data_IF_380423207875
#
_entry.id   IF_380423207875
#
_cell.length_a   1.000
_cell.length_b   1.000
_cell.length_c   1.000
_cell.angle_alpha   90.00
_cell.angle_beta   90.00
_cell.angle_gamma   90.00
#
_symmetry.space_group_name_H-M   'P 1'
#
loop_
_entity.id
_entity.type
_entity.pdbx_description
1 polymer ?
#
# COMPACT_ATOMS: atom_id res chain seq x y z
N UNK A 1 20.89 95.97 15.80
CA UNK A 1 21.17 95.50 16.70
C UNK A 1 19.98 94.12 16.63
N UNK A 2 20.44 93.21 16.16
CA UNK A 2 19.45 92.61 16.00
C UNK A 2 20.11 90.69 15.43
N UNK A 3 20.32 89.91 17.05
CA UNK A 3 21.10 88.59 17.28
C UNK A 3 20.01 87.42 15.93
N UNK A 4 21.05 86.95 15.52
CA UNK A 4 20.21 85.74 14.48
C UNK A 4 20.14 84.39 15.37
N UNK A 5 19.49 83.73 15.95
CA UNK A 5 19.76 82.18 16.54
C UNK A 5 19.56 81.19 15.19
N UNK A 6 20.77 80.92 15.28
CA UNK A 6 20.88 79.40 14.45
C UNK A 6 19.70 78.49 15.03
N UNK A 7 19.16 77.27 14.57
CA UNK A 7 18.55 76.42 14.49
C UNK A 7 19.45 74.87 14.08
N UNK A 8 19.92 74.25 14.61
CA UNK A 8 20.78 72.94 14.35
C UNK A 8 19.23 72.00 14.17
N UNK A 9 19.51 71.26 13.04
CA UNK A 9 18.77 70.34 12.70
C UNK A 9 19.57 68.96 12.48
N UNK A 10 19.00 68.23 13.93
CA UNK A 10 19.80 66.70 14.11
C UNK A 10 18.73 65.93 13.34
N UNK A 11 19.56 65.71 12.24
CA UNK A 11 18.54 64.07 11.61
C UNK A 11 19.08 62.83 11.70
N UNK A 12 18.50 62.61 12.57
CA UNK A 12 18.34 61.02 12.98
C UNK A 12 18.21 60.12 12.38
N UNK A 13 19.50 59.52 11.62
CA UNK A 13 19.21 58.22 10.87
C UNK A 13 18.44 57.19 11.31
N UNK A 14 17.47 56.49 11.40
CA UNK A 14 17.30 55.11 11.57
C UNK A 14 17.79 54.32 10.72
N UNK A 15 18.36 53.25 11.45
CA UNK A 15 19.02 52.05 10.62
C UNK A 15 17.94 51.01 10.78
N UNK A 16 16.95 50.71 9.69
CA UNK A 16 16.30 49.68 9.69
C UNK A 16 16.97 48.42 9.57
N UNK A 17 17.46 47.80 10.73
CA UNK A 17 18.22 46.64 10.70
C UNK A 17 17.18 45.52 10.03
N UNK A 18 17.55 44.75 8.69
CA UNK A 18 17.07 44.05 8.02
C UNK A 18 17.54 42.47 8.65
N UNK A 19 16.88 41.97 9.93
CA UNK A 19 17.46 40.59 10.31
C UNK A 19 16.66 39.94 9.23
N UNK A 20 18.03 39.18 8.62
CA UNK A 20 17.62 38.10 7.79
C UNK A 20 17.75 37.09 8.35
N UNK A 21 17.23 36.20 8.69
CA UNK A 21 16.59 34.84 9.30
C UNK A 21 17.40 34.20 8.48
N UNK A 22 18.78 33.38 8.42
CA UNK A 22 19.06 32.27 7.57
C UNK A 22 18.41 30.97 7.34
N UNK A 23 17.46 30.86 6.37
CA UNK A 23 17.34 30.10 5.98
C UNK A 23 18.15 28.51 6.15
N UNK A 24 17.91 27.76 7.30
CA UNK A 24 18.74 26.57 7.32
C UNK A 24 18.18 26.01 6.22
N UNK A 25 18.50 25.76 4.99
CA UNK A 25 19.00 25.17 3.88
C UNK A 25 19.47 23.85 4.68
N UNK A 26 19.06 22.73 4.63
CA UNK A 26 19.46 21.50 4.69
C UNK A 26 20.73 21.33 4.27
N UNK A 27 21.47 21.15 4.91
CA UNK A 27 23.28 20.60 3.99
C UNK A 27 23.40 19.61 3.45
N UNK A 28 24.15 19.59 2.79
CA UNK A 28 24.67 18.32 2.00
C UNK A 28 24.45 16.98 2.51
N UNK A 29 24.32 16.94 3.95
CA UNK A 29 24.51 15.80 4.72
C UNK A 29 23.28 14.78 5.01
N UNK A 30 21.87 15.34 4.61
CA UNK A 30 20.90 14.22 4.63
C UNK A 30 21.03 13.03 4.26
N UNK A 31 20.39 12.09 4.95
CA UNK A 31 20.27 11.58 6.27
C UNK A 31 21.46 11.76 7.49
N UNK A 32 21.81 12.68 8.19
CA UNK A 32 22.71 12.53 9.56
C UNK A 32 22.95 11.15 10.27
N UNK A 33 21.85 10.72 10.51
CA UNK A 33 21.48 9.22 11.43
C UNK A 33 20.77 8.49 10.41
N UNK A 34 20.58 7.11 10.77
CA UNK A 34 19.61 6.22 10.40
C UNK A 34 18.48 6.66 10.24
N UNK A 35 17.47 5.97 9.15
CA UNK A 35 15.98 6.14 9.42
C UNK A 35 15.47 5.16 9.50
N UNK A 36 14.01 5.51 10.96
CA UNK A 36 13.82 4.56 10.84
C UNK A 36 13.05 3.97 9.69
N UNK A 37 12.53 3.12 9.56
CA UNK A 37 11.80 2.42 8.15
C UNK A 37 10.51 1.72 9.24
N UNK A 38 9.20 2.06 9.32
CA UNK A 38 8.66 1.40 9.97
C UNK A 38 7.77 0.21 9.15
N UNK A 39 7.54 -0.91 9.49
CA UNK A 39 6.43 -1.77 8.90
C UNK A 39 5.72 -2.02 9.50
N UNK A 40 4.39 -1.72 8.84
CA UNK A 40 2.93 -1.35 9.79
C UNK A 40 2.15 -3.13 9.72
N UNK A 41 3.65 -4.09 9.83
CA UNK A 41 3.14 -5.43 9.90
C UNK A 41 3.97 -6.32 11.07
N UNK A 42 4.06 -7.53 11.82
CA UNK A 42 4.29 -8.21 12.11
C UNK A 42 5.90 -8.71 11.70
N UNK A 43 6.95 -9.00 12.74
CA UNK A 43 7.56 -9.75 12.23
C UNK A 43 7.88 -10.93 11.30
N UNK A 44 8.19 -10.93 9.97
CA UNK A 44 7.92 -12.27 9.34
C UNK A 44 7.07 -12.23 8.59
N UNK A 45 6.14 -10.68 8.40
CA UNK A 45 4.79 -10.86 7.79
C UNK A 45 5.59 -9.64 6.48
N UNK A 46 3.96 -9.52 5.52
CA UNK A 46 4.30 -9.38 3.94
C UNK A 46 5.21 -7.65 3.91
N UNK A 47 4.89 -7.50 4.99
CA UNK A 47 5.12 -5.75 5.30
C UNK A 47 6.73 -5.66 6.24
N UNK A 48 6.81 -6.48 7.00
CA UNK A 48 8.44 -6.58 7.49
C UNK A 48 9.54 -7.35 6.14
N UNK A 49 8.35 -8.14 5.23
CA UNK A 49 9.46 -8.50 3.98
C UNK A 49 9.79 -7.44 3.00
N UNK A 50 9.07 -6.31 2.96
CA UNK A 50 9.17 -5.55 2.31
C UNK A 50 9.90 -4.41 2.57
N UNK A 51 10.10 -3.66 4.53
CA UNK A 51 10.92 -3.87 4.88
C UNK A 51 12.30 -3.66 4.19
N UNK A 52 12.77 -5.15 5.05
CA UNK A 52 13.80 -5.74 4.95
C UNK A 52 14.58 -5.88 2.97
N UNK A 53 13.42 -5.83 2.16
CA UNK A 53 13.75 -5.98 0.62
C UNK A 53 14.25 -4.48 -0.10
N UNK A 54 13.58 -3.86 0.58
CA UNK A 54 13.82 -2.16 0.28
C UNK A 54 15.14 -1.51 0.87
N UNK A 55 15.37 -1.91 2.48
CA UNK A 55 16.98 -1.89 2.69
C UNK A 55 17.75 -2.51 2.22
N UNK A 56 17.34 -3.53 1.64
CA UNK A 56 18.65 -4.82 0.85
C UNK A 56 19.11 -3.90 -0.27
N UNK A 57 17.87 -3.52 -1.17
CA UNK A 57 17.84 -2.87 -2.82
C UNK A 57 18.71 -1.52 -2.25
N UNK A 58 18.92 -1.22 -0.97
CA UNK A 58 19.21 0.67 -0.69
C UNK A 58 21.10 0.18 -0.58
N UNK A 59 21.25 -0.86 -0.28
CA UNK A 59 22.30 -1.19 0.07
C UNK A 59 23.08 -1.73 -0.98
N UNK A 60 22.45 -2.83 -1.60
CA UNK A 60 22.96 -3.51 -2.99
C UNK A 60 23.27 -1.99 -4.06
N UNK A 61 22.40 -1.39 -4.19
CA UNK A 61 22.42 -0.32 -5.29
C UNK A 61 23.39 0.85 -4.60
N UNK A 62 23.77 0.82 -3.33
CA UNK A 62 24.82 1.52 -2.73
C UNK A 62 24.06 3.12 -2.91
N UNK A 63 23.04 3.36 -2.62
CA UNK A 63 21.79 4.62 -2.39
C UNK A 63 21.36 5.64 -1.02
N UNK A 64 22.46 4.69 0.02
CA UNK A 64 22.01 4.72 1.38
C UNK A 64 23.64 4.62 1.84
N UNK A 65 24.20 5.65 2.67
CA UNK A 65 25.45 5.32 3.54
C UNK A 65 25.02 4.69 4.62
N UNK A 66 23.82 4.38 5.13
CA UNK A 66 23.55 3.37 6.57
C UNK A 66 22.46 2.80 6.31
N UNK A 67 22.25 1.64 6.70
CA UNK A 67 20.86 0.77 6.67
C UNK A 67 19.68 1.44 7.07
N UNK A 68 18.43 1.31 6.92
CA UNK A 68 17.87 1.47 7.64
C UNK A 68 17.54 0.82 9.39
N UNK A 69 17.47 1.24 9.82
CA UNK A 69 16.79 0.84 11.84
C UNK A 69 15.02 0.21 11.18
N UNK A 70 14.91 -1.24 10.58
CA UNK A 70 13.18 -1.61 10.93
C UNK A 70 12.89 -1.78 12.16
N UNK A 71 11.26 -1.02 12.42
CA UNK A 71 10.86 -1.66 13.45
C UNK A 71 9.52 -1.90 13.10
N UNK A 72 8.89 -2.96 13.55
CA UNK A 72 7.64 -3.48 13.00
C UNK A 72 6.29 -3.33 13.99
N UNK A 73 5.69 -2.78 13.60
CA UNK A 73 3.94 -2.26 14.30
C UNK A 73 2.75 -2.74 13.87
N UNK A 74 2.86 -3.58 13.58
CA UNK A 74 1.98 -4.92 13.22
C UNK A 74 -0.07 -4.88 13.79
N UNK A 75 0.30 -4.22 14.67
CA UNK A 75 -1.30 -4.82 15.71
C UNK A 75 -2.11 -3.75 15.31
N UNK A 76 -3.32 -3.98 15.39
CA UNK A 76 -4.33 -3.15 15.01
C UNK A 76 -4.63 -3.05 13.20
N UNK A 77 -3.90 -4.12 12.78
CA UNK A 77 -4.10 -3.95 11.26
C UNK A 77 -3.10 -2.77 10.45
N UNK A 78 -2.00 -2.46 11.11
CA UNK A 78 -1.22 -1.26 11.03
C UNK A 78 -1.51 -0.09 11.52
N UNK A 79 -2.56 0.03 12.25
CA UNK A 79 -2.55 1.16 13.08
C UNK A 79 -1.81 1.48 14.23
N UNK A 80 -1.24 0.81 14.72
CA UNK A 80 -0.10 1.21 15.90
C UNK A 80 0.81 1.68 15.04
N UNK A 81 1.41 1.70 13.74
CA UNK A 81 2.61 2.03 13.11
C UNK A 81 1.93 3.54 12.45
N UNK A 82 0.68 3.50 11.80
CA UNK A 82 0.06 4.81 11.60
C UNK A 82 -0.07 6.10 13.11
N UNK A 83 -0.50 5.50 13.63
CA UNK A 83 -0.16 6.51 14.97
C UNK A 83 0.98 6.66 15.66
N UNK A 84 2.18 5.94 15.72
CA UNK A 84 3.33 6.13 15.73
C UNK A 84 4.00 6.81 15.29
N UNK A 85 3.45 7.65 13.90
CA UNK A 85 4.11 7.88 12.61
C UNK A 85 3.29 9.13 12.92
N UNK A 86 2.03 9.34 13.78
CA UNK A 86 1.63 10.78 14.36
C UNK A 86 2.52 11.57 15.12
N UNK A 87 2.93 10.47 15.93
CA UNK A 87 3.62 11.16 17.28
C UNK A 87 5.12 11.43 16.91
N UNK A 88 5.67 11.27 15.81
CA UNK A 88 6.95 12.17 14.91
C UNK A 88 6.40 12.97 13.71
N UNK A 89 5.54 13.40 13.76
CA UNK A 89 5.31 14.98 13.06
C UNK A 89 6.27 15.47 12.90
N UNK A 90 6.48 15.95 11.74
CA UNK A 90 7.35 17.06 11.11
C UNK A 90 8.78 16.23 11.30
N UNK A 91 9.21 14.87 11.99
CA UNK A 91 10.48 14.13 11.91
C UNK A 91 10.67 14.14 10.40
N UNK A 92 12.10 14.01 9.49
CA UNK A 92 12.52 13.27 8.42
C UNK A 92 13.20 12.01 8.64
N UNK A 93 13.68 11.84 9.69
CA UNK A 93 13.76 10.50 10.12
C UNK A 93 12.94 8.92 10.15
N UNK A 94 11.65 9.53 9.85
CA UNK A 94 11.01 8.23 9.89
C UNK A 94 10.21 8.23 8.72
N UNK A 95 10.08 6.91 8.36
CA UNK A 95 9.34 6.29 6.92
C UNK A 95 8.38 5.19 7.05
N UNK A 96 6.94 5.03 6.66
CA UNK A 96 6.34 3.69 6.78
C UNK A 96 6.27 2.89 5.60
N UNK A 97 6.52 1.76 5.62
CA UNK A 97 5.92 0.86 4.67
C UNK A 97 4.15 0.22 4.89
N UNK A 98 3.13 0.83 4.42
CA UNK A 98 1.62 0.48 4.51
C UNK A 98 1.09 -0.51 3.04
N UNK A 99 -0.07 -0.21 3.18
CA UNK A 99 -0.78 -0.69 2.05
C UNK A 99 -2.20 0.15 2.20
N UNK A 100 -3.17 -0.40 0.89
CA UNK A 100 -4.47 0.29 1.27
C UNK A 100 -5.03 0.16 2.68
N UNK A 101 -4.77 -0.43 3.66
CA UNK A 101 -5.15 -0.14 4.77
C UNK A 101 -5.17 1.34 5.45
N UNK A 102 -4.53 2.20 4.86
CA UNK A 102 -4.39 3.39 5.21
C UNK A 102 -5.27 4.15 4.80
N UNK A 103 -6.26 3.64 3.94
CA UNK A 103 -7.61 3.84 3.34
C UNK A 103 -9.27 3.05 4.18
N UNK A 104 -8.79 1.60 3.92
CA UNK A 104 -9.96 1.05 4.60
C UNK A 104 -10.18 1.16 5.60
N UNK A 105 -9.22 1.47 6.54
CA UNK A 105 -8.97 1.33 8.47
C UNK A 105 -9.80 2.41 9.10
N UNK A 106 -9.82 3.57 8.82
CA UNK A 106 -10.11 4.68 8.74
C UNK A 106 -11.76 4.53 8.39
N UNK A 107 -12.31 4.48 7.27
CA UNK A 107 -13.71 3.95 6.42
C UNK A 107 -14.37 3.34 6.99
N UNK A 108 -14.11 2.04 7.79
CA UNK A 108 -14.42 1.49 8.64
C UNK A 108 -14.54 1.57 10.13
N UNK A 109 -14.04 3.13 10.36
CA UNK A 109 -13.81 3.30 12.01
C UNK A 109 -13.21 2.75 12.82
N UNK A 110 -12.00 1.99 12.58
CA UNK A 110 -11.29 0.87 13.11
C UNK A 110 -9.93 2.20 13.32
N UNK A 111 -9.75 3.09 12.95
CA UNK A 111 -8.52 4.31 13.13
C UNK A 111 -9.04 5.64 13.20
N UNK A 112 -9.42 6.51 14.01
CA UNK A 112 -9.06 8.17 13.35
C UNK A 112 -7.96 8.78 12.48
N UNK A 113 -7.20 8.31 12.31
CA UNK A 113 -5.83 8.80 11.41
C UNK A 113 -6.27 8.17 10.01
N UNK A 114 -5.95 9.13 9.35
CA UNK A 114 -6.38 9.25 7.84
C UNK A 114 -5.38 10.07 6.65
N UNK A 115 -5.56 9.56 5.62
CA UNK A 115 -3.92 9.99 4.44
C UNK A 115 -3.46 11.93 5.29
N UNK A 116 -4.77 12.58 5.82
CA UNK A 116 -4.03 13.38 5.93
C UNK A 116 -3.05 13.80 7.45
N UNK A 117 -2.87 12.68 7.79
CA UNK A 117 -2.24 12.76 9.36
C UNK A 117 -0.78 11.68 8.49
N UNK A 118 -0.50 11.56 6.85
CA UNK A 118 0.50 11.27 6.88
C UNK A 118 1.16 11.98 5.15
N UNK A 119 2.15 11.80 4.92
CA UNK A 119 2.66 12.12 3.43
C UNK A 119 3.42 10.58 2.72
N UNK A 120 2.52 10.76 1.75
CA UNK A 120 2.43 9.76 0.53
C UNK A 120 3.83 10.15 0.01
N UNK A 121 4.97 9.29 -0.13
CA UNK A 121 6.32 9.82 -0.52
C UNK A 121 6.26 8.87 -2.06
N UNK A 122 6.26 7.15 -1.79
CA UNK A 122 6.03 6.76 -3.16
C UNK A 122 5.44 5.22 -3.15
N UNK A 123 4.51 4.69 -4.60
CA UNK A 123 4.82 3.63 -4.32
C UNK A 123 5.61 2.92 -5.15
N UNK A 124 5.80 1.43 -4.35
CA UNK A 124 6.98 0.53 -4.75
C UNK A 124 6.67 -0.56 -5.40
N UNK A 125 5.44 -1.22 -5.39
CA UNK A 125 5.27 -2.44 -5.47
C UNK A 125 3.56 -2.77 -5.69
N UNK A 126 3.16 -3.53 -6.38
CA UNK A 126 2.11 -4.12 -6.44
C UNK A 126 2.02 -6.32 -6.91
N UNK A 127 1.09 -6.12 -6.20
CA UNK A 127 0.48 -7.99 -6.09
C UNK A 127 -0.63 -7.84 -6.45
N UNK A 128 -1.08 -9.08 -7.34
CA UNK A 128 -2.69 -9.18 -8.04
C UNK A 128 -3.62 -10.77 -6.85
N UNK A 129 -4.25 -10.25 -6.62
CA UNK A 129 -5.24 -11.14 -5.92
C UNK A 129 -5.93 -12.19 -7.04
N UNK A 130 -5.61 -13.39 -7.07
CA UNK A 130 -6.50 -14.39 -7.56
C UNK A 130 -7.43 -14.75 -6.75
N UNK A 131 -8.46 -15.49 -8.09
CA UNK A 131 -9.59 -16.40 -7.27
C UNK A 131 -9.06 -17.71 -7.88
N UNK A 132 -8.88 -18.58 -6.45
CA UNK A 132 -8.51 -19.86 -6.93
C UNK A 132 -9.48 -21.06 -6.12
N UNK A 133 -9.39 -22.19 -6.88
CA UNK A 133 -10.06 -23.13 -6.38
C UNK A 133 -9.24 -24.79 -6.46
N UNK A 134 -9.45 -25.32 -5.80
CA UNK A 134 -8.78 -26.86 -5.79
C UNK A 134 -8.60 -27.43 -7.06
N UNK A 135 -7.51 -27.75 -8.18
CA UNK A 135 -7.31 -28.51 -9.17
C UNK A 135 -8.41 -29.48 -9.66
N UNK A 136 -9.07 -30.23 -9.10
CA UNK A 136 -9.83 -31.44 -9.59
C UNK A 136 -11.04 -30.52 -9.31
N UNK A 137 -11.61 -29.60 -8.85
CA UNK A 137 -12.72 -28.69 -8.49
C UNK A 137 -13.68 -28.44 -9.89
N UNK A 138 -14.93 -28.50 -9.74
CA UNK A 138 -16.11 -28.14 -10.53
C UNK A 138 -15.90 -27.70 -11.78
N UNK A 139 -15.38 -26.21 -10.91
CA UNK A 139 -15.31 -24.42 -11.64
C UNK A 139 -14.01 -24.80 -12.24
N UNK A 140 -14.33 -24.76 -13.81
CA UNK A 140 -13.18 -24.60 -14.65
C UNK A 140 -12.89 -23.11 -15.14
N UNK A 141 -13.64 -22.34 -14.81
CA UNK A 141 -14.10 -20.61 -15.31
C UNK A 141 -14.61 -19.95 -14.00
N UNK A 142 -14.08 -18.44 -13.93
CA UNK A 142 -14.61 -17.67 -13.04
C UNK A 142 -16.24 -17.66 -13.42
N UNK A 143 -16.73 -17.54 -14.91
CA UNK A 143 -17.94 -17.88 -15.11
C UNK A 143 -19.08 -18.69 -14.20
N UNK A 144 -18.49 -19.33 -14.34
CA UNK A 144 -18.96 -21.21 -13.34
C UNK A 144 -19.43 -20.07 -12.42
N UNK A 145 -18.44 -20.00 -11.73
CA UNK A 145 -18.33 -18.86 -10.09
C UNK A 145 -19.74 -18.24 -9.93
N UNK A 146 -19.05 -17.07 -10.81
CA UNK A 146 -20.67 -16.21 -10.81
C UNK A 146 -21.73 -16.89 -11.14
N UNK A 147 -21.79 -17.66 -11.81
CA UNK A 147 -23.54 -17.90 -12.49
C UNK A 147 -23.81 -18.93 -10.74
N UNK A 148 -23.05 -19.92 -10.06
CA UNK A 148 -23.61 -20.30 -9.21
C UNK A 148 -23.82 -19.22 -7.93
N UNK A 149 -23.09 -17.92 -7.50
CA UNK A 149 -22.94 -17.20 -6.70
C UNK A 149 -24.62 -16.06 -7.25
N UNK A 150 -24.67 -15.91 -8.40
CA UNK A 150 -25.98 -15.29 -9.30
C UNK A 150 -27.24 -16.19 -8.62
N UNK A 151 -27.24 -17.57 -8.43
CA UNK A 151 -28.39 -18.35 -8.28
C UNK A 151 -28.22 -18.16 -6.64
N UNK A 152 -27.57 -18.27 -5.24
CA UNK A 152 -27.05 -18.41 -4.34
C UNK A 152 -26.06 -17.74 -4.16
N UNK A 153 -25.97 -16.37 -3.36
CA UNK A 153 -24.83 -15.47 -3.22
C UNK A 153 -24.27 -16.72 -1.84
N UNK A 154 -24.99 -17.50 -1.02
CA UNK A 154 -24.45 -18.15 0.70
C UNK A 154 -23.71 -19.72 -0.33
N UNK A 155 -24.34 -20.22 -1.29
CA UNK A 155 -23.52 -21.56 -1.98
C UNK A 155 -21.99 -21.68 -1.86
N UNK A 156 -21.33 -20.18 -2.02
CA UNK A 156 -19.77 -20.70 -2.49
C UNK A 156 -19.07 -19.50 -0.78
N UNK A 157 -19.06 -20.48 0.26
CA UNK A 157 -18.23 -19.34 1.13
C UNK A 157 -16.60 -19.36 0.80
N UNK A 158 -15.78 -17.50 0.35
CA UNK A 158 -14.56 -17.57 0.08
C UNK A 158 -14.05 -17.40 1.33
N UNK A 159 -12.51 -17.87 1.40
CA UNK A 159 -11.56 -18.09 2.01
C UNK A 159 -10.59 -16.24 1.51
N UNK A 160 -10.05 -16.16 2.60
CA UNK A 160 -9.43 -14.53 2.73
C UNK A 160 -8.36 -14.80 3.71
N UNK A 161 -7.05 -14.22 3.38
CA UNK A 161 -6.06 -14.45 3.69
C UNK A 161 -6.05 -13.72 4.75
N UNK A 162 -6.46 -13.01 5.21
CA UNK A 162 -6.90 -11.94 6.36
C UNK A 162 -8.21 -11.05 6.98
N UNK A 163 -8.30 -10.55 8.11
CA UNK A 163 -8.75 -9.88 8.19
C UNK A 163 -9.97 -9.15 7.94
N UNK A 164 -11.20 -8.58 7.13
CA UNK A 164 -12.24 -7.30 6.75
C UNK A 164 -11.32 -6.06 7.65
N UNK A 165 -11.28 -5.44 6.42
CA UNK A 165 -11.67 -4.75 5.38
C UNK A 165 -9.76 -5.11 4.80
N UNK A 166 -9.83 -6.11 3.70
CA UNK A 166 -8.83 -6.24 2.78
C UNK A 166 -8.59 -6.27 1.59
N UNK A 167 -7.02 -6.23 0.71
CA UNK A 167 -7.51 -6.53 -0.90
C UNK A 167 -8.57 -7.74 -1.19
N UNK A 168 -8.13 -8.68 -0.71
CA UNK A 168 -8.67 -10.51 -0.33
C UNK A 168 -10.18 -10.22 -0.58
N UNK A 169 -11.01 -9.18 0.23
CA UNK A 169 -12.27 -9.30 0.19
C UNK A 169 -12.94 -8.54 -0.94
N UNK A 170 -12.44 -7.32 -0.87
CA UNK A 170 -12.14 -6.11 -2.20
C UNK A 170 -12.28 -7.21 -3.46
N UNK A 171 -11.49 -7.84 -3.81
CA UNK A 171 -11.16 -8.77 -4.85
C UNK A 171 -12.27 -9.78 -5.23
N UNK A 172 -13.50 -10.38 -3.90
CA UNK A 172 -14.63 -10.77 -3.93
C UNK A 172 -15.47 -9.75 -4.23
N UNK A 173 -15.67 -8.57 -3.41
CA UNK A 173 -16.79 -8.18 -3.47
C UNK A 173 -16.90 -7.00 -4.75
N UNK A 174 -15.92 -6.52 -5.07
CA UNK A 174 -15.61 -5.23 -6.73
C UNK A 174 -16.27 -6.12 -7.87
N UNK A 175 -15.92 -7.54 -7.78
CA UNK A 175 -16.15 -8.14 -9.52
C UNK A 175 -17.24 -9.08 -8.90
N UNK A 176 -17.84 -9.30 -8.09
CA UNK A 176 -19.17 -10.02 -7.65
C UNK A 176 -19.86 -8.39 -7.86
N UNK A 177 -20.27 -7.68 -7.68
CA UNK A 177 -21.41 -6.44 -7.33
C UNK A 177 -21.41 -6.15 -9.06
N UNK A 178 -20.02 -5.86 -9.66
CA UNK A 178 -19.95 -5.72 -11.13
C UNK A 178 -20.87 -6.87 -12.26
N UNK A 179 -20.24 -7.66 -11.39
CA UNK A 179 -21.33 -9.15 -12.12
C UNK A 179 -22.87 -9.14 -11.75
N UNK A 180 -23.10 -8.09 -11.13
CA UNK A 180 -24.58 -8.28 -10.12
C UNK A 180 -24.95 -9.28 -9.30
N UNK A 181 -24.28 -9.74 -8.65
CA UNK A 181 -24.31 -10.76 -7.38
C UNK A 181 -24.88 -9.82 -6.38
N UNK A 182 -25.76 -10.44 -5.57
CA UNK A 182 -26.04 -9.47 -4.52
C UNK A 182 -24.62 -9.66 -2.71
N UNK A 183 -24.04 -9.31 -3.28
CA UNK A 183 -22.32 -8.96 -2.22
C UNK A 183 -23.09 -9.05 -1.40
N UNK A 184 -24.42 -8.63 -0.44
CA UNK A 184 -24.73 -8.59 0.89
C UNK A 184 -24.92 -10.53 1.27
N UNK A 185 -25.31 -11.00 0.61
CA UNK A 185 -24.97 -12.37 1.19
C UNK A 185 -23.95 -13.22 0.64
N UNK A 186 -22.89 -13.10 0.69
CA UNK A 186 -21.67 -13.11 0.24
C UNK A 186 -21.21 -13.94 1.31
N UNK A 187 -20.86 -15.26 1.88
CA UNK A 187 -19.70 -15.50 2.74
C UNK A 187 -18.26 -15.52 2.79
N UNK A 188 -18.10 -14.38 3.78
CA UNK A 188 -16.52 -14.78 3.65
C UNK A 188 -15.38 -15.18 4.94
N UNK A 189 -15.29 -15.98 4.97
CA UNK A 189 -13.88 -16.73 6.30
C UNK A 189 -12.82 -16.19 6.21
N UNK A 190 -12.30 -15.36 7.22
CA UNK A 190 -11.03 -14.86 7.44
C UNK A 190 -9.77 -15.95 7.93
N UNK A 191 -8.41 -16.06 7.49
CA UNK A 191 -7.57 -17.35 8.08
C UNK A 191 -6.69 -16.42 8.07
N UNK A 192 -5.23 -16.90 8.45
CA UNK A 192 -4.00 -16.14 8.82
C UNK A 192 -2.94 -15.74 7.67
N UNK A 193 -3.42 -16.50 6.58
CA UNK A 193 -2.14 -16.04 5.63
C UNK A 193 -3.29 -17.09 4.42
N UNK A 194 -3.00 -16.67 2.93
CA UNK A 194 -3.29 -17.39 2.01
C UNK A 194 -2.67 -18.10 1.80
N UNK A 195 -1.15 -18.65 2.42
CA UNK A 195 -1.30 -20.09 2.96
C UNK A 195 -1.75 -20.90 3.11
N UNK A 196 -2.65 -20.44 4.63
CA UNK A 196 -3.91 -21.18 5.43
C UNK A 196 -5.15 -21.68 4.56
N UNK A 197 -5.54 -20.46 3.49
CA UNK A 197 -6.23 -20.48 2.50
C UNK A 197 -6.31 -21.84 1.63
N UNK A 198 -5.14 -21.76 0.81
CA UNK A 198 -4.36 -23.21 0.05
C UNK A 198 -5.02 -24.04 0.92
N UNK A 199 -4.49 -23.96 2.24
CA UNK A 199 -4.86 -25.81 2.68
C UNK A 199 -6.26 -26.14 2.96
N UNK A 200 -6.87 -24.99 3.08
CA UNK A 200 -8.20 -25.14 3.45
C UNK A 200 -8.81 -25.67 2.27
N UNK A 201 -8.12 -24.88 0.71
CA UNK A 201 -9.14 -25.15 0.22
C UNK A 201 -8.89 -27.05 -0.40
N UNK A 202 -7.32 -27.28 -0.42
CA UNK A 202 -7.28 -28.73 -0.37
C UNK A 202 -7.55 -29.54 0.60
N UNK A 203 -7.96 -28.96 1.93
CA UNK A 203 -8.73 -29.91 2.64
C UNK A 203 -10.05 -30.30 2.23
N UNK A 204 -10.58 -29.48 1.30
CA UNK A 204 -12.22 -29.63 1.10
C UNK A 204 -13.02 -28.62 2.27
N UNK A 205 -12.21 -27.57 3.13
CA UNK A 205 -13.16 -27.10 4.47
C UNK A 205 -13.96 -25.82 3.72
N UNK A 206 -13.05 -25.34 2.50
CA UNK A 206 -13.75 -24.10 1.45
C UNK A 206 -13.59 -24.05 0.07
N UNK A 207 -14.77 -24.14 -0.86
CA UNK A 207 -14.62 -24.68 -1.81
C UNK A 207 -13.69 -23.42 -2.69
N UNK A 208 -13.83 -21.86 -2.66
CA UNK A 208 -12.90 -21.05 -3.34
C UNK A 208 -12.05 -20.20 -2.37
N UNK A 209 -11.10 -19.87 -2.80
CA UNK A 209 -10.00 -18.42 -2.09
C UNK A 209 -10.12 -17.38 -2.77
N UNK A 210 -9.92 -16.01 -2.85
CA UNK A 210 -9.72 -14.64 -2.62
C UNK A 210 -7.89 -14.58 -2.00
N UNK A 211 -6.91 -14.57 -2.77
CA UNK A 211 -5.37 -14.04 -2.34
C UNK A 211 -4.50 -14.05 -3.22
N UNK A 212 -3.47 -13.15 -2.76
CA UNK A 212 -2.39 -13.20 -3.44
C UNK A 212 -1.78 -14.16 -3.81
N UNK A 213 -1.33 -13.82 -5.05
CA UNK A 213 -0.51 -15.28 -6.38
C UNK A 213 0.70 -15.68 -5.66
N UNK A 214 1.39 -14.99 -5.19
CA UNK A 214 2.91 -15.22 -4.54
C UNK A 214 2.68 -15.70 -3.18
N UNK A 215 1.61 -16.23 -2.06
CA UNK A 215 1.19 -17.22 -1.81
C UNK A 215 0.75 -18.57 -2.14
N UNK A 216 0.48 -18.57 -2.77
CA UNK A 216 -0.19 -20.03 -3.59
C UNK A 216 0.58 -20.70 -4.93
N UNK A 217 1.91 -19.50 -5.13
CA UNK A 217 2.78 -19.97 -6.46
C UNK A 217 2.86 -21.49 -6.54
N UNK A 218 3.90 -22.02 -5.33
CA UNK A 218 3.85 -23.67 -5.57
C UNK A 218 2.69 -24.40 -5.55
N UNK A 219 1.49 -24.03 -4.84
CA UNK A 219 0.66 -25.30 -5.24
C UNK A 219 0.17 -24.83 -6.56
N UNK A 220 0.04 -24.06 -7.13
CA UNK A 220 -0.44 -23.36 -8.13
C UNK A 220 0.08 -24.53 -9.64
N UNK A 221 1.95 -24.08 -9.43
CA UNK A 221 2.61 -24.62 -10.33
C UNK A 221 2.61 -25.97 -9.99
N UNK A 222 2.15 -26.87 -9.06
CA UNK A 222 1.98 -27.68 -9.15
C UNK A 222 0.84 -28.49 -9.43
N UNK A 223 -0.05 -28.01 -10.19
CA UNK A 223 -1.32 -28.06 -10.16
C UNK A 223 -2.57 -28.63 -9.06
N UNK A 224 -1.95 -28.24 -8.08
CA UNK A 224 -3.18 -28.97 -7.07
C UNK A 224 -4.18 -27.96 -6.61
N UNK A 225 -3.85 -26.86 -7.15
CA UNK A 225 -4.94 -25.65 -6.94
C UNK A 225 -4.85 -25.15 -8.64
N UNK A 226 -6.04 -24.28 -8.86
CA UNK A 226 -6.61 -23.93 -9.99
C UNK A 226 -6.82 -22.24 -10.24
N UNK A 227 -6.00 -21.17 -10.28
CA UNK A 227 -6.41 -19.86 -10.52
C UNK A 227 -7.44 -19.83 -12.33
N UNK A 228 -8.67 -19.61 -11.22
CA UNK A 228 -9.43 -19.32 -12.21
C UNK A 228 -9.37 -17.87 -12.97
N UNK A 229 -9.05 -16.43 -12.23
CA UNK A 229 -9.16 -15.24 -12.73
C UNK A 229 -7.98 -14.31 -12.07
N UNK A 230 -7.29 -13.33 -12.34
CA UNK A 230 -6.18 -12.58 -11.80
C UNK A 230 -6.72 -10.79 -11.88
N UNK A 231 -6.66 -10.01 -10.47
CA UNK A 231 -7.27 -8.89 -10.37
C UNK A 231 -6.18 -7.96 -11.27
N UNK A 232 -5.02 -8.56 -12.09
CA UNK A 232 -4.21 -7.95 -12.49
C UNK A 232 -4.62 -6.57 -14.29
N UNK A 233 -4.02 -5.70 -14.57
CA UNK A 233 -4.39 -5.22 -15.83
C UNK A 233 -4.16 -5.91 -17.10
N UNK A 234 -2.71 -6.65 -16.93
CA UNK A 234 -2.83 -8.29 -18.19
C UNK A 234 -2.43 -9.30 -17.65
N UNK A 235 -2.57 -10.11 -17.96
CA UNK A 235 -2.11 -11.71 -18.29
C UNK A 235 -0.82 -11.62 -17.20
N UNK A 236 -0.57 -12.45 -16.22
CA UNK A 236 0.89 -12.39 -15.05
C UNK A 236 1.74 -13.42 -16.36
N UNK A 237 2.88 -13.14 -16.34
CA UNK A 237 3.78 -13.96 -17.01
C UNK A 237 4.26 -15.58 -16.23
N UNK A 238 3.50 -15.81 -15.15
CA UNK A 238 3.61 -16.69 -14.39
C UNK A 238 2.43 -17.43 -14.18
N UNK A 239 1.35 -16.87 -14.93
CA UNK A 239 0.45 -17.81 -14.92
C UNK A 239 -0.56 -17.27 -16.89
N UNK A 240 -0.16 -17.57 -17.53
CA UNK A 240 -0.41 -17.10 -18.94
C UNK A 240 -1.69 -17.17 -19.36
N UNK A 241 -1.77 -18.52 -19.17
CA UNK A 241 -3.16 -18.75 -19.50
C UNK A 241 -4.47 -18.85 -18.67
N UNK A 242 -4.38 -17.70 -17.27
CA UNK A 242 -5.30 -17.69 -16.44
C UNK A 242 -6.19 -15.77 -17.25
N UNK A 243 -7.16 -16.03 -17.12
CA UNK A 243 -7.64 -14.37 -17.58
C UNK A 243 -7.64 -13.62 -16.63
N UNK A 244 -7.57 -12.34 -17.12
CA UNK A 244 -8.14 -10.98 -15.94
C UNK A 244 -9.42 -10.82 -15.85
N UNK A 245 -9.80 -10.09 -14.80
CA UNK A 245 -11.08 -9.34 -14.64
C UNK A 245 -11.44 -9.42 -16.15
N UNK A 246 -10.81 -8.06 -16.92
CA UNK A 246 -10.81 -7.80 -18.39
C UNK A 246 -11.34 -8.49 -18.97
N UNK A 247 -10.59 -9.39 -19.33
CA UNK A 247 -10.76 -10.88 -20.07
C UNK A 247 -11.89 -11.16 -20.06
N UNK A 248 -12.48 -11.58 -18.75
CA UNK A 248 -13.22 -11.97 -18.19
C UNK A 248 -14.57 -11.42 -18.16
N UNK A 249 -14.78 -10.16 -18.86
CA UNK A 249 -15.94 -9.22 -19.28
C UNK A 249 -16.51 -8.25 -18.65
N UNK A 250 -15.06 -8.26 -17.27
CA UNK A 250 -15.31 -7.24 -15.75
C UNK A 250 -14.60 -6.27 -15.89
N UNK A 251 -14.67 -4.91 -15.94
CA UNK A 251 -13.38 -3.76 -16.34
C UNK A 251 -13.21 -3.73 -14.64
N UNK A 252 -12.38 -4.37 -13.80
CA UNK A 252 -12.15 -4.55 -12.71
C UNK A 252 -10.09 -4.82 -12.60
N UNK A 253 -9.74 -3.74 -11.97
CA UNK A 253 -8.25 -4.17 -11.84
C UNK A 253 -7.76 -3.79 -10.40
N UNK A 254 -7.11 -4.42 -9.55
CA UNK A 254 -7.61 -4.75 -8.12
C UNK A 254 -5.87 -5.12 -7.53
N UNK A 255 -4.97 -3.65 -7.52
CA UNK A 255 -3.88 -4.18 -7.15
C UNK A 255 -3.47 -3.88 -5.55
N UNK A 256 -3.12 -5.06 -4.50
CA UNK A 256 -2.43 -5.06 -3.69
C UNK A 256 -1.00 -4.11 -3.45
N UNK A 257 -1.16 -2.95 -3.34
CA UNK A 257 0.03 -2.30 -3.59
C UNK A 257 1.09 -2.32 -2.52
N UNK A 258 1.95 -1.94 -2.16
CA UNK A 258 3.18 -1.27 -0.98
C UNK A 258 3.68 0.02 -1.43
N UNK A 259 3.65 1.01 -0.50
CA UNK A 259 3.64 2.31 -0.19
C UNK A 259 4.56 2.76 0.54
N UNK A 260 5.22 3.93 0.39
CA UNK A 260 6.25 4.25 2.12
C UNK A 260 5.64 6.13 2.03
N UNK A 261 5.09 6.08 3.09
CA UNK A 261 4.30 7.10 3.65
C UNK A 261 5.62 8.28 4.73
N UNK A 262 5.39 9.29 4.78
CA UNK A 262 6.15 10.15 5.62
C UNK A 262 5.58 9.83 6.75
N UNK A 263 6.03 11.16 7.78
CA UNK A 263 5.64 11.45 9.00
C UNK A 263 4.76 12.68 8.81
N UNK A 264 3.40 13.00 9.27
CA UNK A 264 2.64 14.17 9.06
C UNK A 264 3.40 15.42 9.16
N UNK A 265 3.24 16.44 7.96
CA UNK A 265 4.26 18.01 7.89
C UNK A 265 5.77 17.41 7.87
N UNK A 266 5.92 16.12 7.03
CA UNK A 266 7.56 15.94 6.76
C UNK A 266 7.99 17.26 5.78
N UNK A 267 9.62 17.54 6.38
CA UNK A 267 9.64 18.46 5.54
C UNK A 267 9.89 18.33 4.36
N UNK A 268 9.75 19.32 3.58
CA UNK A 268 9.94 19.15 1.88
C UNK A 268 11.97 18.54 1.09
N UNK A 269 12.41 19.28 1.88
CA UNK A 269 13.25 18.16 1.69
C UNK A 269 13.84 17.04 1.75
N UNK A 270 13.32 16.53 3.01
CA UNK A 270 13.60 15.16 3.02
C UNK A 270 12.20 14.42 1.88
N UNK A 271 11.12 14.62 1.64
CA UNK A 271 10.19 14.71 0.90
C UNK A 271 10.61 14.63 -0.64
N UNK A 272 11.83 15.07 -1.26
CA UNK A 272 12.27 15.51 -2.23
C UNK A 272 13.52 14.58 -2.45
N UNK A 273 14.20 14.35 -1.20
CA UNK A 273 15.18 13.40 -1.28
C UNK A 273 15.02 11.81 -1.28
N UNK A 274 13.83 11.60 -0.78
CA UNK A 274 13.12 10.01 -0.60
C UNK A 274 12.57 9.83 -1.73
N UNK A 275 11.90 10.93 -2.29
CA UNK A 275 11.58 10.68 -3.57
C UNK A 275 12.42 10.57 -5.05
N UNK A 276 13.49 11.17 -4.82
CA UNK A 276 14.93 10.77 -6.00
C UNK A 276 15.69 9.81 -5.73
N UNK A 277 15.45 9.65 -4.56
CA UNK A 277 16.54 8.41 -4.02
C UNK A 277 15.41 6.72 -4.16
N UNK A 278 14.18 6.70 -3.94
CA UNK A 278 13.20 5.52 -4.03
C UNK A 278 13.46 5.00 -5.83
N UNK A 279 13.02 6.56 -6.88
CA UNK A 279 13.33 6.47 -8.22
C UNK A 279 14.71 5.95 -8.50
N UNK A 280 15.58 6.43 -8.34
CA UNK A 280 17.03 5.98 -8.32
C UNK A 280 16.86 4.00 -7.91
N UNK A 281 16.53 3.69 -6.65
CA UNK A 281 16.36 2.55 -6.47
C UNK A 281 15.65 1.61 -7.50
N UNK A 282 14.33 1.76 -7.69
CA UNK A 282 12.90 1.67 -8.78
C UNK A 282 13.61 0.92 -9.67
N UNK A 283 14.98 1.86 -10.54
CA UNK A 283 15.30 1.32 -11.35
C UNK A 283 16.59 0.72 -11.69
N UNK A 284 17.14 0.43 -10.48
CA UNK A 284 18.38 -0.14 -9.93
C UNK A 284 18.37 -1.83 -10.82
N UNK A 285 19.50 -2.45 -10.83
CA UNK A 285 19.25 -3.93 -11.02
C UNK A 285 18.31 -4.59 -10.22
N UNK A 286 19.29 -4.06 -8.72
CA UNK A 286 19.13 -4.73 -7.25
C UNK A 286 17.99 -4.89 -7.18
N UNK A 287 17.29 -4.19 -7.12
CA UNK A 287 15.89 -3.48 -7.18
C UNK A 287 14.94 -4.60 -8.04
N UNK A 288 15.05 -4.84 -9.56
CA UNK A 288 14.76 -6.19 -10.16
C UNK A 288 14.97 -6.90 -9.96
N UNK A 289 16.23 -7.41 -9.67
CA UNK A 289 16.29 -9.02 -9.09
C UNK A 289 15.85 -9.23 -7.74
N UNK A 290 15.55 -8.31 -6.68
CA UNK A 290 14.77 -8.46 -5.43
C UNK A 290 13.55 -8.80 -6.31
N UNK A 291 12.85 -7.93 -6.60
CA UNK A 291 11.44 -8.32 -7.31
C UNK A 291 11.40 -9.62 -7.95
N UNK A 292 11.77 -9.69 -9.08
CA UNK A 292 11.92 -11.38 -9.33
C UNK A 292 12.21 -12.93 -8.56
N UNK A 293 12.72 -12.83 -7.44
CA UNK A 293 12.39 -13.20 -6.65
C UNK A 293 11.80 -13.74 -5.57
N UNK A 294 11.24 -12.72 -5.62
CA UNK A 294 9.42 -12.25 -4.74
C UNK A 294 8.90 -12.43 -5.54
N UNK A 295 8.94 -12.15 -6.49
CA UNK A 295 6.79 -12.61 -7.20
C UNK A 295 6.50 -11.11 -6.92
N UNK A 296 7.38 -10.09 -7.13
CA UNK A 296 6.57 -8.94 -6.49
C UNK A 296 6.90 -8.07 -8.23
N UNK A 297 5.73 -6.96 -8.72
CA UNK A 297 6.09 -6.32 -9.94
C UNK A 297 6.09 -4.82 -9.21
N UNK A 298 7.14 -4.41 -10.06
CA UNK A 298 7.47 -3.12 -10.00
C UNK A 298 6.31 -2.30 -10.29
N UNK A 299 5.78 -1.41 -9.49
CA UNK A 299 4.53 -0.45 -9.59
C UNK A 299 5.17 1.13 -9.12
N UNK A 300 6.62 1.48 -9.61
CA UNK A 300 6.58 2.87 -8.95
C UNK A 300 5.81 3.64 -9.58
N UNK A 301 5.35 5.06 -8.53
CA UNK A 301 4.79 5.93 -8.50
C UNK A 301 5.32 6.65 -7.34
N UNK A 302 5.79 8.08 -8.40
CA UNK A 302 6.42 9.06 -7.49
C UNK A 302 5.39 9.42 -6.32
N UNK A 303 5.55 10.35 -5.00
CA UNK A 303 4.41 10.88 -4.25
C UNK A 303 2.99 11.50 -4.84
N UNK A 304 3.37 12.38 -5.89
CA UNK A 304 2.37 13.11 -6.24
C UNK A 304 1.33 12.26 -7.12
N UNK A 305 1.92 11.48 -8.13
CA UNK A 305 1.10 10.56 -8.68
C UNK A 305 0.09 9.39 -7.76
N UNK A 306 0.85 9.12 -6.61
CA UNK A 306 0.53 8.13 -5.91
C UNK A 306 -0.10 8.48 -4.91
N UNK A 307 -0.05 10.05 -4.54
CA UNK A 307 -1.35 10.91 -3.58
C UNK A 307 -2.53 10.98 -5.02
N UNK A 308 -2.76 11.05 -5.81
CA UNK A 308 -3.82 10.80 -6.97
C UNK A 308 -4.33 9.94 -6.81
N UNK A 309 -3.50 8.39 -7.23
CA UNK A 309 -4.25 6.83 -6.73
C UNK A 309 -5.05 7.07 -5.45
N UNK A 310 -4.29 7.43 -4.57
CA UNK A 310 -4.94 7.27 -2.95
C UNK A 310 -5.86 7.87 -3.08
N UNK A 311 -6.60 8.82 -3.40
CA UNK A 311 -7.57 9.58 -3.49
C UNK A 311 -8.64 9.15 -4.51
N UNK A 312 -8.25 8.86 -5.57
CA UNK A 312 -9.04 7.68 -6.51
C UNK A 312 -9.59 6.69 -5.74
N UNK A 313 -8.69 5.69 -5.26
CA UNK A 313 -8.79 4.28 -4.25
C UNK A 313 -10.32 4.86 -3.34
N UNK A 314 -9.69 6.04 -2.83
CA UNK A 314 -10.49 6.57 -1.42
C UNK A 314 -12.00 6.42 -1.84
N UNK A 315 -12.10 7.08 -2.79
CA UNK A 315 -13.46 7.46 -3.75
C UNK A 315 -14.44 5.78 -3.84
N UNK A 316 -13.36 5.00 -4.29
CA UNK A 316 -14.10 3.80 -4.90
C UNK A 316 -14.37 3.19 -3.46
N UNK A 317 -13.21 3.07 -2.38
CA UNK A 317 -13.57 2.13 -1.13
C UNK A 317 -14.78 2.76 -0.33
N UNK A 318 -14.79 3.69 -0.10
CA UNK A 318 -15.88 4.87 0.27
C UNK A 318 -17.04 4.05 -0.47
N UNK A 319 -17.73 4.23 -1.80
CA UNK A 319 -18.66 3.67 -2.02
C UNK A 319 -18.69 2.51 -1.97
N UNK A 320 -17.68 1.01 -2.07
CA UNK A 320 -17.86 0.10 -2.08
C UNK A 320 -18.01 -0.54 -0.43
N UNK A 321 -17.29 0.10 0.66
CA UNK A 321 -18.10 0.04 1.46
C UNK A 321 -19.43 0.37 2.50
N UNK A 322 -19.64 2.01 2.18
CA UNK A 322 -21.23 1.97 1.97
C UNK A 322 -22.46 1.48 1.30
N UNK A 323 -21.93 0.58 0.39
CA UNK A 323 -22.51 -0.54 -0.36
C UNK A 323 -22.88 -1.73 1.05
N UNK A 324 -22.03 -1.80 1.33
CA UNK A 324 -21.84 -3.29 2.15
C UNK A 324 -21.92 -2.99 3.65
N UNK A 325 -22.86 -1.56 3.93
CA UNK A 325 -23.00 -1.26 5.57
C UNK A 325 -21.64 -1.17 6.36
N UNK A 326 -20.46 -1.12 5.90
CA UNK A 326 -19.41 -1.14 6.25
C UNK A 326 -18.58 0.08 7.06
N UNK A 327 -18.91 1.54 6.39
CA UNK A 327 -18.54 2.72 6.68
C UNK A 327 -19.13 2.61 8.34
N UNK A 328 -18.50 3.85 9.12
CA UNK A 328 -18.27 4.03 10.31
C UNK A 328 -18.17 5.76 10.04
#
# INVERSE_FOLDING_TARGET
MSMMKSRTFCLTLLLAGVFAFPLQGWTADYPKQPVELVAAGDPGGGLDLHARIIDMAFQQAKLADKPFTIVNKGAGGGNVATAYMVTQKGSPYSLQVNTNRVLLNPLNGTTKHTLKDMTPVVRLTAEYEIWVVRGDSKYKTVQDVIADLKKDPKSLPFGIGTAPPCTDQLNVLIPAKAAGVDVKGLKIVAFRGGTDVGTQILGGHIPIGSTSLSELVALVEAGRLRPLVVSSPQRMDKLPNVPTWKESGLDVVLAHWRGIFGTPDMPKEAYDYWNKKFAQMSQSQAWKDILAKNDLQNAFLTGDKFKAELEKDGVLYKELLGTLGMLK
#
